data_IF_130535071863
#
_entry.id   IF_130535071863
#
_cell.length_a   1.000
_cell.length_b   1.000
_cell.length_c   1.000
_cell.angle_alpha   90.00
_cell.angle_beta   90.00
_cell.angle_gamma   90.00
#
_symmetry.space_group_name_H-M   'P 1'
#
loop_
_entity.id
_entity.type
_entity.pdbx_description
1 polymer ?
#
# COMPACT_ATOMS: atom_id res chain seq x y z
N UNK A 1 -7.65 29.86 -5.45
CA UNK A 1 -6.26 29.23 -5.09
C UNK A 1 -6.33 28.37 -4.28
N UNK A 2 -6.79 27.35 -3.90
CA UNK A 2 -7.15 26.68 -2.75
C UNK A 2 -6.00 25.94 -2.27
N UNK A 3 -5.84 26.49 -1.29
CA UNK A 3 -4.30 26.15 -0.41
C UNK A 3 -4.16 25.00 -0.40
N UNK A 4 -3.28 23.61 -0.69
CA UNK A 4 -3.64 22.45 -0.17
C UNK A 4 -3.05 22.38 1.32
N UNK A 5 -2.42 23.23 2.08
CA UNK A 5 -1.91 22.85 3.56
C UNK A 5 -2.95 23.03 4.37
N UNK A 6 -3.99 24.14 3.85
CA UNK A 6 -5.46 24.33 4.16
C UNK A 6 -6.35 23.46 4.71
N UNK A 7 -6.63 22.49 3.44
CA UNK A 7 -6.78 20.91 3.11
C UNK A 7 -6.62 20.30 4.03
N UNK A 8 -4.77 20.09 4.17
CA UNK A 8 -4.21 19.22 5.14
C UNK A 8 -5.00 18.94 6.50
N UNK A 9 -4.75 20.71 7.07
CA UNK A 9 -5.20 20.96 8.67
C UNK A 9 -6.64 20.58 8.91
N UNK A 10 -7.70 20.89 7.90
CA UNK A 10 -9.19 20.62 8.36
C UNK A 10 -9.32 19.33 7.94
N UNK A 11 -8.72 18.14 7.27
CA UNK A 11 -8.86 16.97 7.48
C UNK A 11 -8.59 16.12 8.71
N UNK A 12 -7.32 16.86 8.90
CA UNK A 12 -6.73 16.20 10.15
C UNK A 12 -7.60 16.67 11.39
N UNK A 13 -8.06 17.40 11.58
CA UNK A 13 -9.53 17.86 12.95
C UNK A 13 -9.91 16.79 12.37
N UNK A 14 -11.08 16.04 11.72
CA UNK A 14 -11.31 15.58 11.56
C UNK A 14 -11.84 13.87 11.98
N UNK A 15 -10.56 13.57 12.02
CA UNK A 15 -9.74 12.15 12.21
C UNK A 15 -10.16 11.67 13.55
N UNK A 16 -10.48 12.87 14.41
CA UNK A 16 -10.88 12.45 15.98
C UNK A 16 -12.47 11.74 16.18
N UNK A 17 -12.87 11.31 15.29
CA UNK A 17 -14.15 11.03 15.35
C UNK A 17 -14.33 9.35 14.92
N UNK A 18 -13.45 8.54 14.99
CA UNK A 18 -13.55 7.21 14.56
C UNK A 18 -12.16 6.60 14.96
N UNK A 19 -12.24 5.58 16.64
CA UNK A 19 -10.98 5.32 17.13
C UNK A 19 -11.11 3.83 16.04
N UNK A 20 -11.15 3.93 14.94
CA UNK A 20 -10.40 2.88 13.92
C UNK A 20 -9.15 2.98 13.79
N UNK A 21 -7.92 1.58 14.37
CA UNK A 21 -6.43 2.06 14.09
C UNK A 21 -6.32 2.30 12.81
N UNK A 22 -6.33 3.53 12.26
CA UNK A 22 -5.66 3.76 11.22
C UNK A 22 -4.60 3.94 10.88
N UNK A 23 -3.78 3.54 10.22
CA UNK A 23 -2.16 2.56 10.19
C UNK A 23 -2.16 4.08 9.52
N UNK A 24 -0.91 4.87 9.66
CA UNK A 24 -0.45 6.51 9.36
C UNK A 24 0.68 5.91 8.00
N UNK A 25 0.87 6.44 7.30
CA UNK A 25 2.20 6.63 6.09
C UNK A 25 3.47 5.98 6.41
N UNK A 26 3.77 6.91 7.77
CA UNK A 26 5.32 6.16 7.92
C UNK A 26 5.02 4.66 8.49
N UNK A 27 3.56 3.90 9.36
CA UNK A 27 3.76 2.45 10.03
C UNK A 27 3.55 1.23 8.53
N UNK A 28 2.77 2.29 7.48
CA UNK A 28 2.73 1.44 6.35
C UNK A 28 4.12 1.04 5.23
N UNK A 29 4.93 1.66 5.64
CA UNK A 29 5.87 1.96 5.28
C UNK A 29 7.02 0.92 5.93
N UNK A 30 6.93 0.96 7.29
CA UNK A 30 7.78 -0.31 7.97
C UNK A 30 7.02 -1.39 8.36
N UNK A 31 6.01 -1.60 7.38
CA UNK A 31 5.20 -2.80 7.47
C UNK A 31 4.96 -3.49 6.23
N UNK A 32 5.56 -2.86 5.13
CA UNK A 32 5.17 -2.97 3.53
C UNK A 32 6.22 -4.03 3.09
N UNK A 33 6.83 -4.86 4.01
CA UNK A 33 8.07 -5.98 3.54
C UNK A 33 7.09 -7.04 3.93
N UNK A 34 6.60 -6.95 5.31
CA UNK A 34 6.00 -8.05 5.44
C UNK A 34 4.53 -8.41 4.82
N UNK A 35 3.84 -7.21 4.40
CA UNK A 35 2.79 -7.46 3.22
C UNK A 35 3.37 -8.38 2.28
N UNK A 36 4.66 -7.79 1.31
CA UNK A 36 5.11 -8.59 0.15
C UNK A 36 5.67 -10.05 0.54
N UNK A 37 6.23 -10.60 1.77
CA UNK A 37 6.62 -11.61 2.44
C UNK A 37 5.45 -12.53 2.45
N UNK A 38 4.18 -11.79 2.79
CA UNK A 38 2.92 -13.13 3.33
C UNK A 38 2.00 -13.54 1.94
N UNK A 39 2.32 -12.58 0.84
CA UNK A 39 1.78 -12.96 -0.57
C UNK A 39 2.62 -14.08 -1.33
N UNK A 40 4.36 -13.77 -0.92
CA UNK A 40 5.40 -14.54 -1.38
C UNK A 40 5.46 -16.25 -0.95
N UNK A 41 4.90 -15.99 0.54
CA UNK A 41 4.75 -17.40 1.32
C UNK A 41 3.51 -17.80 1.01
N UNK A 42 2.59 -17.41 0.03
CA UNK A 42 1.73 -17.85 -0.30
C UNK A 42 0.41 -17.72 0.39
N UNK A 43 0.71 -16.83 1.68
CA UNK A 43 -0.56 -16.00 2.11
C UNK A 43 -1.40 -15.31 1.49
N UNK A 44 -2.57 -14.72 1.96
CA UNK A 44 -3.47 -13.68 1.32
C UNK A 44 -2.77 -12.48 1.76
N UNK A 45 -1.90 -11.87 1.52
CA UNK A 45 -1.64 -11.04 2.47
C UNK A 45 -2.79 -9.68 2.80
N UNK A 46 -3.55 -9.39 2.03
CA UNK A 46 -5.00 -8.36 2.42
C UNK A 46 -5.77 -8.95 3.13
N UNK A 47 -6.04 -10.56 3.55
CA UNK A 47 -6.48 -10.91 5.12
C UNK A 47 -5.70 -10.86 6.46
N UNK A 48 -3.90 -11.38 5.67
CA UNK A 48 -2.74 -11.36 6.88
C UNK A 48 -2.75 -9.51 7.33
N UNK A 49 -2.51 -8.93 6.75
CA UNK A 49 -2.49 -7.52 6.94
C UNK A 49 -3.26 -6.37 6.49
N UNK A 50 -4.58 -6.60 7.04
CA UNK A 50 -5.66 -5.95 6.39
C UNK A 50 -5.47 -4.03 6.86
N UNK A 51 -5.14 -3.79 7.27
CA UNK A 51 -4.85 -2.14 7.65
C UNK A 51 -3.72 -1.85 6.69
N UNK A 52 -2.74 -2.54 6.29
CA UNK A 52 -1.69 -2.26 5.11
C UNK A 52 -2.48 -1.89 4.03
N UNK A 53 -3.23 -3.31 3.61
CA UNK A 53 -3.87 -3.12 2.22
C UNK A 53 -4.85 -2.09 2.39
N UNK A 54 -6.01 -1.62 3.55
CA UNK A 54 -6.75 -0.83 3.71
C UNK A 54 -6.41 0.92 2.93
N UNK A 55 -4.86 1.06 3.83
CA UNK A 55 -3.99 2.45 3.48
C UNK A 55 -3.42 2.30 2.06
N UNK A 56 -2.95 1.57 1.65
CA UNK A 56 -2.55 1.35 -0.12
C UNK A 56 -3.86 1.21 -0.48
N UNK A 57 -4.79 1.12 -0.39
CA UNK A 57 -5.98 1.37 -0.88
C UNK A 57 -6.44 2.57 -1.52
N UNK A 58 -6.17 3.76 -0.23
CA UNK A 58 -7.47 4.61 0.10
C UNK A 58 -6.01 5.70 -0.30
N UNK A 59 -4.44 5.52 0.12
CA UNK A 59 -3.51 6.46 0.29
C UNK A 59 -2.96 6.34 -1.24
N UNK A 60 -3.18 7.47 -1.77
CA UNK A 60 -2.27 7.17 -2.94
C UNK A 60 -0.67 7.54 -3.53
N UNK A 61 -0.49 8.14 -2.43
CA UNK A 61 1.22 8.28 -2.29
C UNK A 61 1.42 7.05 -1.94
N UNK A 62 1.39 6.67 -1.15
CA UNK A 62 1.95 5.23 -0.55
C UNK A 62 1.84 3.66 -1.38
N UNK A 63 0.77 4.42 -2.24
CA UNK A 63 0.54 3.20 -3.20
C UNK A 63 1.73 3.51 -4.50
N UNK A 64 1.89 4.74 -4.65
CA UNK A 64 3.24 4.89 -5.84
C UNK A 64 4.29 4.65 -5.43
N UNK A 65 4.71 4.90 -4.61
CA UNK A 65 6.14 4.55 -3.73
C UNK A 65 6.04 2.52 -3.64
N UNK A 66 5.02 2.10 -3.01
CA UNK A 66 5.26 0.58 -3.02
C UNK A 66 5.05 0.07 -4.68
N UNK A 67 4.61 0.97 -5.65
CA UNK A 67 4.75 0.48 -6.96
C UNK A 67 6.06 0.26 -7.26
N UNK A 68 6.63 1.42 -7.08
CA UNK A 68 8.37 1.78 -7.23
C UNK A 68 9.40 0.43 -6.03
N UNK A 69 8.87 0.19 -5.06
CA UNK A 69 9.28 -0.90 -4.92
C UNK A 69 9.24 -2.27 -5.21
N UNK A 70 7.92 -2.51 -5.75
CA UNK A 70 7.87 -3.55 -6.64
C UNK A 70 8.36 -3.87 -7.52
N UNK A 71 8.71 -2.67 -8.40
CA UNK A 71 9.12 -2.50 -9.78
C UNK A 71 11.02 -2.48 -9.46
N UNK A 72 11.28 -1.94 -8.13
CA UNK A 72 12.92 -2.38 -8.21
C UNK A 72 13.21 -4.23 -7.44
N UNK A 73 11.87 -4.74 -6.79
CA UNK A 73 12.26 -6.09 -6.70
C UNK A 73 11.96 -7.12 -8.07
N UNK A 74 11.18 -6.44 -9.04
CA UNK A 74 10.91 -7.22 -10.00
C UNK A 74 12.48 -7.37 -10.92
N UNK A 75 12.84 -6.26 -10.58
CA UNK A 75 14.30 -6.03 -11.61
C UNK A 75 15.62 -6.43 -10.98
N UNK A 76 15.58 -6.87 -9.32
CA UNK A 76 16.62 -8.00 -8.58
C UNK A 76 16.14 -9.51 -8.99
N UNK A 77 14.96 -10.03 -9.42
CA UNK A 77 14.64 -10.97 -9.09
C UNK A 77 15.03 -11.73 -10.69
N UNK A 78 15.18 -13.17 -10.61
CA UNK A 78 14.85 -14.26 -11.88
C UNK A 78 13.69 -13.71 -12.27
N UNK A 79 13.95 -13.64 -13.56
CA UNK A 79 12.70 -13.99 -14.86
C UNK A 79 12.30 -15.10 -15.10
N UNK A 80 12.69 -15.74 -14.50
CA UNK A 80 12.35 -17.53 -14.20
C UNK A 80 11.65 -17.83 -12.67
N UNK A 81 11.63 -17.29 -11.69
CA UNK A 81 10.71 -17.31 -10.58
C UNK A 81 9.56 -16.83 -11.14
N UNK A 82 8.43 -17.39 -10.16
CA UNK A 82 7.21 -17.02 -9.74
C UNK A 82 7.20 -15.53 -9.66
N UNK A 83 8.27 -15.06 -8.68
CA UNK A 83 8.17 -13.70 -8.16
C UNK A 83 7.34 -12.49 -8.93
N UNK A 84 7.42 -12.28 -10.07
CA UNK A 84 6.63 -11.35 -10.24
C UNK A 84 5.62 -11.55 -11.06
N UNK A 85 5.22 -12.28 -11.02
CA UNK A 85 4.11 -12.81 -11.29
C UNK A 85 2.62 -12.51 -10.05
N UNK A 86 3.63 -12.95 -9.05
CA UNK A 86 3.21 -12.86 -7.52
C UNK A 86 2.77 -11.51 -7.61
N UNK A 87 4.32 -10.38 -7.69
CA UNK A 87 3.71 -9.10 -7.40
C UNK A 87 2.89 -8.30 -8.02
N UNK A 88 2.92 -8.41 -9.35
CA UNK A 88 1.49 -8.33 -10.49
C UNK A 88 -0.01 -8.62 -9.72
N UNK A 89 -0.06 -9.53 -9.47
CA UNK A 89 -1.42 -9.87 -8.43
C UNK A 89 -1.32 -8.93 -7.09
N UNK A 90 -0.49 -8.85 -6.17
CA UNK A 90 -0.61 -8.19 -4.85
C UNK A 90 -0.43 -6.54 -5.73
N UNK A 91 0.26 -6.04 -6.91
CA UNK A 91 -0.30 -4.58 -7.14
C UNK A 91 -1.75 -4.72 -7.52
N UNK A 92 -2.30 -5.75 -8.33
CA UNK A 92 -3.79 -5.54 -8.20
C UNK A 92 -4.98 -5.50 -7.23
N UNK A 93 -4.64 -6.20 -6.09
CA UNK A 93 -5.35 -5.96 -4.98
C UNK A 93 -5.35 -4.83 -4.34
N UNK A 94 -4.00 -3.79 -4.78
CA UNK A 94 -4.33 -2.71 -3.57
C UNK A 94 -4.56 -1.19 -4.84
N UNK A 95 -4.47 -1.45 -5.81
CA UNK A 95 -4.77 -0.55 -7.08
C UNK A 95 -6.40 -0.30 -6.99
N UNK A 96 -6.65 0.56 -6.84
CA UNK A 96 -8.54 1.14 -6.77
C UNK A 96 -8.63 1.13 -8.73
N UNK A 97 -10.03 0.45 -9.41
CA UNK A 97 -9.76 0.55 -10.86
C UNK A 97 -9.90 1.71 -11.40
N UNK A 98 -10.35 2.91 -10.93
CA UNK A 98 -10.06 4.50 -10.87
C UNK A 98 -8.76 4.84 -11.06
N UNK A 99 -7.82 4.09 -10.85
CA UNK A 99 -6.36 4.53 -10.52
C UNK A 99 -5.16 3.26 -11.41
N UNK A 100 -5.94 2.37 -12.41
CA UNK A 100 -5.17 1.48 -13.62
C UNK A 100 -5.69 2.83 -14.99
#
# INVERSE_FOLDING_TARGET
MFDREIFKAVVGEIDDTREVEKLGCDDCFERVDGFIEAELSGLNASEAMPLVHEHLYICGECRDEFGALLEALRAVEDPSSPVPEVLDRLWRRVTPSYAR
#
